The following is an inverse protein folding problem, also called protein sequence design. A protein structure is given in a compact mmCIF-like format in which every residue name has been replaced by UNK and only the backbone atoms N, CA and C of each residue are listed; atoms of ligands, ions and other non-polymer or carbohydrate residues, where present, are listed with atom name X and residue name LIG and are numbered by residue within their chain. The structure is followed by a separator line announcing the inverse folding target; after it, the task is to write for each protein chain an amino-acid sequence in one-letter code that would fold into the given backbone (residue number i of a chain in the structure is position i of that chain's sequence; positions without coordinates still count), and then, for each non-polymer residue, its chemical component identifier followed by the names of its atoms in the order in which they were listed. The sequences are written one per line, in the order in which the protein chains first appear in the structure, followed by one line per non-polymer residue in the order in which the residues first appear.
data_IF_556611451054
#
_entry.id   IF_556611451054
#
_cell.length_a   1.000
_cell.length_b   1.000
_cell.length_c   1.000
_cell.angle_alpha   90.00
_cell.angle_beta   90.00
_cell.angle_gamma   90.00
#
_symmetry.space_group_name_H-M   'P 1'
#
loop_
_entity.id
_entity.type
_entity.pdbx_description
1 polymer ?
#
# COMPACT_ATOMS: atom_id res chain seq x y z
N UNK A 1 -13.47 10.09 11.70
CA UNK A 1 -12.30 8.60 12.40
C UNK A 1 -11.18 9.59 11.45
N UNK A 2 -10.45 10.60 12.17
CA UNK A 2 -9.58 11.50 11.57
C UNK A 2 -8.30 10.63 10.90
N UNK A 3 -7.71 10.38 9.77
CA UNK A 3 -6.32 9.41 9.40
C UNK A 3 -5.04 9.78 10.37
N UNK A 4 -4.77 8.89 10.91
CA UNK A 4 -3.44 9.01 11.67
C UNK A 4 -2.47 9.03 10.55
N UNK A 5 -1.50 10.53 11.04
CA UNK A 5 -0.04 10.16 10.35
C UNK A 5 0.85 9.65 11.02
N UNK A 6 1.29 8.07 10.55
CA UNK A 6 2.18 7.49 11.52
C UNK A 6 3.68 8.18 11.48
N UNK A 7 3.83 7.75 12.56
CA UNK A 7 5.57 8.03 12.51
C UNK A 7 6.12 6.71 11.81
N UNK A 8 6.39 6.71 10.57
CA UNK A 8 6.69 6.06 9.24
C UNK A 8 7.43 6.59 8.17
N UNK A 9 8.57 5.72 7.93
CA UNK A 9 9.57 6.24 6.54
C UNK A 9 9.11 5.10 5.39
N UNK A 10 9.50 5.51 4.25
CA UNK A 10 9.49 4.50 2.98
C UNK A 10 11.18 4.82 2.68
N UNK A 11 11.91 3.66 2.00
CA UNK A 11 13.10 4.08 1.33
C UNK A 11 13.00 2.66 -0.11
N UNK A 12 13.65 3.46 -1.02
CA UNK A 12 13.52 2.25 -2.22
C UNK A 12 14.71 2.22 -2.42
N UNK A 13 14.64 1.13 -3.48
CA UNK A 13 16.34 0.69 -4.16
C UNK A 13 15.59 -0.23 -5.68
N UNK A 14 16.54 0.27 -6.36
CA UNK A 14 16.27 -0.23 -7.95
C UNK A 14 17.66 -1.02 -8.64
N UNK A 15 17.03 -2.02 -9.24
CA UNK A 15 17.26 -3.27 -9.66
C UNK A 15 17.15 -3.06 -11.01
N UNK A 16 18.45 -3.47 -12.32
CA UNK A 16 17.63 -3.97 -13.47
C UNK A 16 16.11 -4.73 -13.93
N UNK A 17 16.31 -5.53 -12.69
CA UNK A 17 14.98 -6.68 -12.36
C UNK A 17 13.61 -6.57 -11.69
N UNK A 18 13.98 -5.60 -10.78
CA UNK A 18 13.48 -5.34 -9.10
C UNK A 18 12.68 -4.28 -8.70
N UNK A 19 12.26 -3.31 -8.59
CA UNK A 19 12.29 -2.99 -7.70
C UNK A 19 11.65 -3.13 -5.78
N UNK A 20 12.45 -1.90 -5.07
CA UNK A 20 12.38 -2.99 -4.13
C UNK A 20 12.24 -1.85 -3.04
N UNK A 21 11.07 -1.67 -2.01
CA UNK A 21 10.98 -0.99 -0.78
C UNK A 21 10.90 -1.59 0.46
N UNK A 22 11.52 -0.87 1.81
CA UNK A 22 11.60 -0.57 2.70
C UNK A 22 10.83 0.01 3.43
N UNK A 23 9.84 -0.44 4.77
CA UNK A 23 8.97 0.37 4.83
C UNK A 23 9.25 -0.01 7.10
N UNK A 24 9.78 1.53 7.31
CA UNK A 24 10.42 1.88 8.69
C UNK A 24 9.72 2.03 9.49
N UNK A 25 8.85 1.82 10.41
CA UNK A 25 7.77 1.89 11.51
C UNK A 25 6.14 2.11 11.14
N UNK A 26 6.08 2.85 10.26
CA UNK A 26 4.28 3.18 10.34
C UNK A 26 4.47 2.89 8.63
N UNK A 27 3.38 1.94 7.99
CA UNK A 27 2.61 1.89 7.12
C UNK A 27 1.64 2.33 6.92
N UNK A 28 1.53 3.90 6.81
CA UNK A 28 -0.26 4.50 7.04
C UNK A 28 -0.77 4.95 5.85
N UNK A 29 -1.89 5.50 5.48
CA UNK A 29 -1.91 6.26 4.40
C UNK A 29 -1.12 7.17 3.82
N UNK A 30 -0.94 8.11 4.36
CA UNK A 30 0.41 9.04 4.12
C UNK A 30 1.66 8.64 3.14
N UNK A 31 1.45 7.42 3.64
CA UNK A 31 2.41 7.15 2.51
C UNK A 31 1.98 6.10 0.93
N UNK A 32 0.94 6.05 0.94
CA UNK A 32 0.25 5.31 -0.13
C UNK A 32 0.45 5.85 -1.10
N UNK A 33 0.46 7.69 -1.52
CA UNK A 33 0.98 8.21 -2.74
C UNK A 33 2.15 7.65 -3.50
N UNK A 34 3.40 7.88 -2.19
CA UNK A 34 4.80 7.96 -2.81
C UNK A 34 4.95 6.18 -3.35
N UNK A 35 4.32 5.59 -2.80
CA UNK A 35 4.11 3.64 -3.24
C UNK A 35 3.44 3.50 -4.41
N UNK A 36 1.95 4.60 -4.65
CA UNK A 36 1.49 4.63 -6.27
C UNK A 36 2.57 5.31 -7.27
N UNK A 37 3.37 6.22 -7.20
CA UNK A 37 4.38 6.55 -8.03
C UNK A 37 5.42 5.73 -8.44
N UNK A 38 5.39 5.33 -7.53
CA UNK A 38 6.97 4.43 -7.65
C UNK A 38 6.57 3.43 -8.18
N UNK A 39 5.89 2.59 -7.77
CA UNK A 39 5.24 1.33 -8.74
C UNK A 39 5.05 1.49 -10.14
N UNK A 40 4.15 3.06 -10.25
CA UNK A 40 4.34 3.15 -11.51
C UNK A 40 5.12 3.09 -12.67
N UNK A 41 5.95 3.93 -11.37
CA UNK A 41 7.63 3.96 -12.53
C UNK A 41 8.11 2.78 -12.86
N UNK A 42 7.89 2.21 -11.96
CA UNK A 42 8.55 0.39 -12.05
C UNK A 42 8.11 -0.09 -13.31
N UNK A 43 6.32 -0.10 -13.57
CA UNK A 43 5.61 -0.40 -14.52
C UNK A 43 6.01 0.19 -15.95
N UNK A 44 6.03 0.94 -15.72
CA UNK A 44 6.18 1.92 -16.98
C UNK A 44 7.72 1.82 -17.53
N UNK A 45 8.94 1.64 -16.46
CA UNK A 45 10.38 0.91 -16.78
C UNK A 45 10.13 -0.54 -16.80
N UNK A 46 9.30 -0.97 -17.09
CA UNK A 46 9.08 -2.94 -17.70
C UNK A 46 9.74 -3.35 -16.41
N UNK A 47 9.83 -2.75 -15.18
CA UNK A 47 10.57 -3.68 -14.08
C UNK A 47 8.69 -4.35 -13.72
N UNK A 48 8.87 -5.70 -13.79
CA UNK A 48 7.68 -6.50 -13.49
C UNK A 48 7.73 -7.23 -11.90
N UNK A 49 8.97 -6.66 -11.11
CA UNK A 49 9.16 -7.55 -9.83
C UNK A 49 9.20 -6.34 -8.68
N UNK A 50 8.53 -6.76 -7.83
CA UNK A 50 8.88 -5.45 -6.45
C UNK A 50 8.67 -6.61 -5.54
N UNK A 51 9.39 -6.07 -4.18
CA UNK A 51 9.80 -6.63 -3.48
C UNK A 51 9.57 -5.61 -2.04
N UNK A 52 8.47 -5.43 -0.97
CA UNK A 52 8.18 -4.87 0.14
C UNK A 52 8.58 -6.08 1.38
N UNK A 53 9.88 -5.14 1.84
CA UNK A 53 10.89 -5.58 3.02
C UNK A 53 9.64 -4.67 4.42
N UNK A 54 9.48 -5.66 5.17
CA UNK A 54 9.03 -5.35 6.52
C UNK A 54 9.48 -5.20 7.67
N UNK A 55 11.08 -5.95 7.75
CA UNK A 55 11.82 -5.65 8.81
C UNK A 55 11.91 -4.61 10.04
N UNK A 56 11.76 -3.53 9.47
CA UNK A 56 11.59 -2.26 9.98
C UNK A 56 10.13 -1.38 10.16
N UNK A 57 9.26 -2.24 10.22
CA UNK A 57 7.28 -2.26 10.00
C UNK A 57 6.88 -2.71 11.33
N UNK A 58 6.68 -1.80 11.96
CA UNK A 58 5.77 -2.14 13.48
C UNK A 58 4.49 -1.40 13.44
N UNK A 59 3.43 -0.81 12.00
CA UNK A 59 2.57 -1.07 12.74
C UNK A 59 2.04 -0.88 10.39
N UNK A 60 0.95 -1.22 10.15
CA UNK A 60 0.44 -0.97 8.97
C UNK A 60 -1.27 -0.49 9.26
N UNK A 61 -1.99 0.27 8.65
CA UNK A 61 -3.11 0.39 8.52
C UNK A 61 -3.66 -0.31 7.18
N UNK A 62 -5.50 -0.55 7.48
CA UNK A 62 -5.91 -0.97 6.31
C UNK A 62 -6.10 -0.30 5.10
N UNK A 63 -5.27 0.98 5.23
CA UNK A 63 -5.49 1.94 3.45
C UNK A 63 -3.89 1.27 2.97
N UNK A 64 -3.21 1.36 3.84
CA UNK A 64 -1.76 1.00 3.36
C UNK A 64 -1.71 -0.62 3.06
N UNK A 65 -2.39 -1.28 3.46
CA UNK A 65 -2.81 -3.14 3.38
C UNK A 65 -3.55 -3.16 2.13
N UNK A 66 -4.16 -2.59 1.95
CA UNK A 66 -5.51 -2.41 0.78
C UNK A 66 -4.60 -1.45 -0.48
N UNK A 67 -3.76 -0.86 -0.43
CA UNK A 67 -3.06 -0.07 -1.46
C UNK A 67 -2.00 -1.54 -2.09
N UNK A 68 -1.47 -1.84 -0.80
CA UNK A 68 -0.46 -3.04 -1.55
C UNK A 68 -0.85 -4.26 -2.50
N UNK A 69 -2.36 -4.26 -1.12
CA UNK A 69 -3.44 -5.36 -2.85
C UNK A 69 -3.89 -5.01 -4.25
N UNK A 70 -3.92 -3.42 -4.19
CA UNK A 70 -3.72 -3.13 -5.47
C UNK A 70 -2.81 -3.47 -6.52
N UNK A 71 -2.09 -2.90 -5.93
CA UNK A 71 -0.26 -3.07 -6.35
C UNK A 71 -0.07 -4.38 -7.02
N UNK A 72 -0.49 -5.36 -5.72
CA UNK A 72 -0.15 -6.59 -6.19
C UNK A 72 -1.38 -7.38 -7.40
N UNK A 73 -2.30 -7.06 -7.68
CA UNK A 73 -3.54 -6.90 -8.32
C UNK A 73 -2.70 -6.31 -9.88
N UNK A 74 -1.96 -5.03 -10.37
CA UNK A 74 -1.32 -4.60 -10.87
C UNK A 74 -0.57 -5.06 -11.44
N UNK A 75 0.37 -5.85 -10.74
CA UNK A 75 1.37 -6.25 -10.82
C UNK A 75 1.06 -8.01 -11.76
N UNK A 76 -0.22 -8.88 -11.08
CA UNK A 76 -0.30 -9.40 -11.38
C UNK A 76 -0.86 -10.00 -13.14
N UNK A 77 -1.42 -9.21 -13.22
CA UNK A 77 -2.04 -8.71 -14.96
C UNK A 77 -1.02 -8.52 -15.81
N UNK A 78 0.29 -8.18 -15.31
CA UNK A 78 1.13 -7.57 -16.11
C UNK A 78 2.26 -9.21 -16.29
N UNK A 79 1.51 -10.27 -15.27
CA UNK A 79 2.34 -11.69 -15.43
C UNK A 79 3.94 -11.01 -14.46
N UNK A 80 3.83 -9.90 -13.75
CA UNK A 80 4.81 -9.94 -12.48
C UNK A 80 4.21 -10.25 -11.41
N UNK A 81 5.23 -9.90 -10.20
CA UNK A 81 5.41 -10.92 -8.84
C UNK A 81 5.80 -9.20 -7.82
N UNK A 82 4.44 -9.27 -6.97
CA UNK A 82 4.59 -8.66 -5.76
C UNK A 82 5.02 -9.79 -4.30
N UNK A 83 6.49 -9.67 -3.83
CA UNK A 83 6.74 -10.16 -2.35
C UNK A 83 6.70 -9.65 -1.31
N UNK A 84 6.15 -9.86 -0.24
CA UNK A 84 6.15 -9.32 0.69
C UNK A 84 7.06 -10.15 2.00
N UNK A 85 7.97 -9.54 2.25
CA UNK A 85 9.33 -10.05 3.20
C UNK A 85 9.74 -9.53 4.16
N UNK A 86 10.81 -10.41 5.23
CA UNK A 86 11.18 -9.54 6.56
C UNK A 86 9.67 -9.49 7.38
N UNK A 87 8.74 -10.13 7.19
CA UNK A 87 7.52 -9.97 8.02
C UNK A 87 7.51 -10.22 9.29
N UNK A 88 6.79 -9.47 10.34
CA UNK A 88 6.90 -9.84 11.64
C UNK A 88 5.67 -10.07 12.16
N UNK A 89 5.40 -11.48 13.36
CA UNK A 89 4.09 -11.91 13.36
C UNK A 89 3.05 -11.03 13.71
N UNK A 90 3.44 -9.62 14.19
CA UNK A 90 2.22 -8.69 14.23
C UNK A 90 1.69 -8.32 12.88
N UNK A 91 2.34 -7.89 11.98
CA UNK A 91 2.49 -7.97 10.61
C UNK A 91 1.82 -8.96 9.87
N UNK A 92 1.85 -10.23 10.32
CA UNK A 92 1.33 -10.69 9.34
C UNK A 92 0.04 -11.22 10.18
N UNK A 93 -0.10 -11.15 11.21
CA UNK A 93 -1.52 -11.16 12.03
C UNK A 93 -2.63 -10.28 11.57
N UNK A 94 -2.16 -9.03 11.07
CA UNK A 94 -2.64 -7.93 10.46
C UNK A 94 -3.19 -7.88 9.19
N UNK A 95 -2.28 -8.97 8.55
CA UNK A 95 -2.80 -9.38 6.77
C UNK A 95 -3.39 -10.25 7.00
N UNK A 96 -3.25 -11.13 7.89
CA UNK A 96 -4.16 -11.99 7.90
C UNK A 96 -5.60 -12.19 8.31
N UNK A 97 -5.48 -10.70 8.91
CA UNK A 97 -7.25 -10.47 9.43
C UNK A 97 -8.05 -9.77 8.47
N UNK A 98 -7.25 -9.52 7.33
CA UNK A 98 -7.80 -9.07 6.14
C UNK A 98 -8.14 -9.81 4.74
N UNK A 99 -7.88 -11.24 5.29
CA UNK A 99 -7.51 -12.11 4.16
C UNK A 99 -6.91 -11.82 3.27
N UNK A 100 -5.63 -11.08 3.13
CA UNK A 100 -4.05 -10.73 2.41
C UNK A 100 -3.03 -11.59 2.56
N UNK A 101 -3.15 -12.44 3.52
CA UNK A 101 -2.35 -13.26 3.56
C UNK A 101 -2.70 -14.59 2.33
N UNK A 102 -3.36 -14.73 2.23
CA UNK A 102 -3.88 -16.05 0.83
C UNK A 102 -3.57 -15.28 -0.46
N UNK A 103 -3.38 -13.97 -0.59
CA UNK A 103 -3.30 -13.30 -1.43
C UNK A 103 -1.82 -13.47 -2.51
N UNK A 104 -0.82 -12.55 -0.74
CA UNK A 104 0.74 -12.04 -1.01
C UNK A 104 1.13 -12.87 -0.70
N UNK A 105 2.29 -13.14 -1.53
CA UNK A 105 3.54 -14.45 -0.92
C UNK A 105 4.40 -13.53 0.03
N UNK A 106 4.09 -14.41 0.79
CA UNK A 106 4.86 -13.79 2.16
C UNK A 106 5.50 -14.61 2.55
N UNK A 107 7.17 -13.94 2.80
CA UNK A 107 8.29 -14.58 3.74
C UNK A 107 8.67 -13.59 4.85
N UNK A 108 8.92 -14.80 6.21
CA UNK A 108 9.07 -14.19 7.16
C UNK A 108 10.64 -13.90 7.46
N UNK A 109 11.50 -14.48 6.67
CA UNK A 109 12.91 -14.00 6.60
C UNK A 109 13.14 -14.13 5.42
N UNK A 110 14.08 -13.23 5.03
CA UNK A 110 14.86 -12.59 3.17
C UNK A 110 16.07 -12.23 3.68
N UNK A 111 16.64 -12.68 2.65
CA UNK A 111 17.79 -11.67 2.78
C UNK A 111 18.25 -10.33 2.01
N UNK A 112 17.99 -9.36 2.83
CA UNK A 112 17.92 -7.97 2.19
C UNK A 112 19.43 -7.79 1.79
N UNK A 113 20.58 -7.65 1.89
CA UNK A 113 22.08 -7.30 1.24
C UNK A 113 22.13 -6.75 0.20
N UNK A 114 21.44 -7.51 -0.93
CA UNK A 114 21.46 -6.84 -1.95
C UNK A 114 21.39 -5.42 -2.23
N UNK A 115 20.29 -4.99 -1.42
CA UNK A 115 19.97 -3.75 -1.47
C UNK A 115 20.31 -2.72 -0.51
N UNK A 116 21.12 -3.11 0.39
CA UNK A 116 21.13 -2.83 1.67
C UNK A 116 21.99 -1.37 1.17
N UNK A 117 22.79 -0.90 0.26
CA UNK A 117 23.91 -0.43 -0.24
C UNK A 117 23.10 0.79 -1.14
N UNK A 118 22.10 0.48 -1.35
CA UNK A 118 21.61 1.38 -2.80
C UNK A 118 20.07 1.73 -2.20
N UNK A 119 19.87 2.01 -1.24
CA UNK A 119 18.76 2.29 -0.20
C UNK A 119 18.66 3.86 -0.35
N UNK A 120 17.86 4.73 -1.18
CA UNK A 120 17.22 6.04 -0.85
C UNK A 120 16.04 6.15 0.10
N UNK A 121 15.78 7.49 0.29
CA UNK A 121 14.48 7.73 1.21
C UNK A 121 13.37 8.01 -0.23
N UNK A 122 12.36 7.89 0.16
CA UNK A 122 11.46 8.51 -0.57
C UNK A 122 11.17 9.83 -0.39
N UNK A 123 11.10 10.72 -1.05
CA UNK A 123 10.02 12.00 -0.66
C UNK A 123 9.01 12.00 -0.89
N UNK A 124 8.85 12.85 0.56
CA UNK A 124 7.88 12.15 1.50
C UNK A 124 6.69 13.27 0.42
N UNK A 125 6.13 12.50 -0.45
CA UNK A 125 4.72 12.80 -1.17
C UNK A 125 3.81 12.72 -0.58
N UNK A 126 3.12 13.51 0.65
CA UNK A 126 2.06 13.09 1.22
C UNK A 126 1.15 13.09 -0.19
N UNK A 127 -0.44 13.03 0.46
CA UNK A 127 -1.87 12.84 -0.30
C UNK A 127 -1.95 14.53 -0.45
N UNK A 128 -2.81 15.20 -1.24
CA UNK A 128 -3.51 16.09 -1.05
C UNK A 128 -4.57 15.72 -0.43
N UNK A 129 -5.22 16.67 0.31
CA UNK A 129 -6.31 16.61 1.25
C UNK A 129 -7.42 16.35 0.76
N UNK A 130 -7.58 16.87 -0.80
CA UNK A 130 -8.53 16.46 -1.33
C UNK A 130 -8.81 14.86 -1.95
N UNK A 131 -7.40 14.26 -1.99
CA UNK A 131 -7.11 12.99 -2.68
C UNK A 131 -7.24 11.79 -1.60
N UNK A 132 -7.21 12.20 -0.65
CA UNK A 132 -6.83 11.00 1.00
C UNK A 132 -8.50 10.26 0.71
N UNK A 133 -9.88 11.08 0.52
CA UNK A 133 -11.19 10.52 0.63
C UNK A 133 -10.87 9.07 -0.33
N UNK A 134 -10.96 9.28 -1.48
CA UNK A 134 -10.95 8.87 -2.58
C UNK A 134 -9.55 7.79 -2.66
N UNK A 135 -8.62 7.98 -1.95
CA UNK A 135 -7.44 6.69 -1.96
C UNK A 135 -8.11 5.64 -0.43
N UNK A 136 -8.68 6.16 0.46
CA UNK A 136 -9.69 5.21 1.72
C UNK A 136 -10.07 4.75 0.86
N UNK A 137 -11.13 5.18 0.07
CA UNK A 137 -12.30 4.60 -0.66
C UNK A 137 -12.09 3.45 -1.25
N UNK A 138 -10.87 3.68 -2.73
CA UNK A 138 -10.58 2.43 -3.48
C UNK A 138 -9.79 1.17 -2.51
N UNK A 139 -8.87 1.62 -1.46
CA UNK A 139 -8.50 1.03 -0.73
C UNK A 139 -9.45 -0.48 0.55
N UNK A 140 -10.03 0.27 0.65
CA UNK A 140 -11.50 -0.41 1.36
C UNK A 140 -12.70 -1.48 0.85
N UNK A 141 -12.86 -0.51 -0.28
CA UNK A 141 -13.91 -1.48 -1.48
C UNK A 141 -12.96 -2.47 -1.72
N UNK A 142 -11.71 -2.33 -2.35
CA UNK A 142 -10.83 -3.77 -2.71
C UNK A 142 -10.42 -4.47 -1.74
N UNK A 143 -10.30 -4.15 0.02
CA UNK A 143 -10.47 -5.36 0.64
C UNK A 143 -11.69 -5.96 1.32
N UNK A 144 -12.90 -5.22 0.63
CA UNK A 144 -14.11 -5.63 0.93
C UNK A 144 -14.66 -7.00 -0.21
N UNK A 145 -13.86 -6.54 -1.47
CA UNK A 145 -13.82 -7.15 -3.29
C UNK A 145 -13.10 -8.20 -2.82
N UNK A 146 -11.88 -8.65 -2.12
CA UNK A 146 -10.98 -9.37 -1.84
C UNK A 146 -11.32 -10.71 -0.73
N UNK A 147 -11.86 -10.29 0.55
CA UNK A 147 -12.71 -10.60 1.38
C UNK A 147 -13.94 -10.09 2.23
N UNK A 148 -15.05 -10.79 1.72
CA UNK A 148 -16.41 -10.57 1.58
C UNK A 148 -16.64 -9.85 3.58
N UNK A 149 -15.93 -10.87 4.58
CA UNK A 149 -15.81 -10.35 5.65
C UNK A 149 -15.26 -9.07 6.38
N UNK A 150 -14.62 -8.54 5.16
CA UNK A 150 -13.97 -7.00 5.56
C UNK A 150 -15.80 -5.99 4.98
N UNK A 151 -16.94 -6.88 4.27
CA UNK A 151 -17.87 -5.69 4.69
C UNK A 151 -18.20 -5.31 5.71
N UNK A 152 -18.51 -6.49 6.85
CA UNK A 152 -18.99 -5.68 8.25
C UNK A 152 -18.38 -4.78 9.12
N UNK A 153 -16.82 -4.60 8.42
CA UNK A 153 -16.11 -4.15 9.38
C UNK A 153 -16.07 -2.34 8.68
N UNK A 154 -16.07 -2.54 7.16
CA UNK A 154 -15.85 -1.14 6.73
C UNK A 154 -16.76 -0.53 6.06
N UNK A 155 -18.11 -1.08 6.15
CA UNK A 155 -19.24 -0.63 4.83
C UNK A 155 -19.30 0.69 5.35
N UNK A 156 -20.13 1.15 7.04
CA UNK A 156 -20.00 2.52 6.96
C UNK A 156 -18.86 3.54 6.36
N UNK A 157 -17.75 3.36 6.79
CA UNK A 157 -16.63 3.91 6.30
C UNK A 157 -16.41 4.07 4.78
N UNK A 158 -16.92 2.63 4.18
CA UNK A 158 -16.88 2.91 2.61
C UNK A 158 -18.13 4.21 2.60
N UNK A 159 -19.50 3.78 3.09
CA UNK A 159 -20.57 4.86 2.72
C UNK A 159 -20.56 6.44 2.80
N UNK A 160 -19.97 6.51 4.36
CA UNK A 160 -19.31 7.79 4.37
C UNK A 160 -18.19 8.30 3.19
N UNK A 161 -17.14 7.46 2.92
CA UNK A 161 -16.28 7.68 1.70
C UNK A 161 -16.44 8.60 0.49
N UNK A 162 -17.67 7.38 0.02
CA UNK A 162 -18.40 7.83 -1.33
C UNK A 162 -19.02 8.96 -0.90
N UNK A 163 -19.74 9.09 -0.12
CA UNK A 163 -20.60 10.54 0.04
C UNK A 163 -19.70 11.63 -0.05
N UNK A 164 -18.63 11.83 0.47
CA UNK A 164 -17.30 12.60 0.42
C UNK A 164 -16.69 12.66 -0.68
N UNK A 165 -16.44 11.95 -1.62
CA UNK A 165 -15.74 11.89 -2.54
C UNK A 165 -16.62 12.35 -4.05
N UNK A 166 -18.22 11.95 -3.84
CA UNK A 166 -19.26 12.71 -4.40
C UNK A 166 -19.27 14.15 -4.48
N UNK A 167 -19.38 15.08 -3.04
CA UNK A 167 -19.61 16.41 -3.13
C UNK A 167 -17.67 16.95 -3.37
N UNK A 168 -16.97 16.26 -3.25
CA UNK A 168 -15.52 17.42 -3.58
C UNK A 168 -15.95 17.38 -5.53
N UNK A 169 -16.12 16.06 -6.01
CA UNK A 169 -16.05 16.35 -7.73
C UNK A 169 -17.49 17.18 -8.07
N UNK A 170 -18.38 17.74 -7.34
CA UNK A 170 -19.70 18.45 -7.71
C UNK A 170 -19.26 19.98 -7.39
N UNK A 171 -18.02 19.91 -6.80
CA UNK A 171 -17.35 21.57 -6.37
C UNK A 171 -16.56 21.64 -7.58
N UNK A 172 -15.84 20.82 -8.09
CA UNK A 172 -14.54 21.31 -8.88
C UNK A 172 -15.25 21.70 -10.60
N UNK A 173 -16.52 20.85 -10.83
CA UNK A 173 -16.85 21.61 -11.80
C UNK A 173 -17.67 22.89 -12.01
N UNK A 174 -17.81 23.55 -10.91
CA UNK A 174 -18.22 25.15 -10.63
C UNK A 174 -17.36 26.39 -11.00
N UNK A 175 -15.74 25.80 -10.85
CA UNK A 175 -15.23 26.93 -10.59
C UNK A 175 -14.56 26.66 -12.27
#
# INVERSE_FOLDING_TARGET
MIPHVGNGSLYYALTKDCGYIKVVGWGSFDKCNSLRLFYNQLLSSGIRRLIVDLQGCTYMDSTFLGTLAGIHIKFNQIMGELKIVNVSKKNLDSIATLGLDKIFKILMQWDNTPFADHIAPFDNHSLRKEDTPLTMLEAHELLIHLDPRNKTKFQDLVDYLKEEVGKSASKEDVQ
#
